data_IF_085347882571
#
_entry.id   IF_085347882571
#
_cell.length_a   1.000
_cell.length_b   1.000
_cell.length_c   1.000
_cell.angle_alpha   90.00
_cell.angle_beta   90.00
_cell.angle_gamma   90.00
#
_symmetry.space_group_name_H-M   'P 1'
#
loop_
_entity.id
_entity.type
_entity.pdbx_description
1 polymer ?
#
# COMPACT_ATOMS: atom_id res chain seq x y z
N UNK A 1 -17.93 -4.49 -1.57
CA UNK A 1 -16.91 -3.81 -2.61
C UNK A 1 -15.26 -3.92 -2.26
N UNK A 2 -14.83 -4.71 -2.61
CA UNK A 2 -13.46 -4.68 -2.03
C UNK A 2 -13.00 -5.42 -3.55
N UNK A 3 -12.88 -4.89 -4.56
CA UNK A 3 -11.91 -5.05 -6.11
C UNK A 3 -10.23 -4.64 -6.23
N UNK A 4 -9.60 -5.33 -4.76
CA UNK A 4 -8.71 -5.63 -4.77
C UNK A 4 -8.18 -6.86 -5.22
N UNK A 5 -7.57 -7.31 -6.33
CA UNK A 5 -7.03 -8.09 -6.39
C UNK A 5 -5.71 -8.30 -5.25
N UNK A 6 -5.73 -8.98 -4.48
CA UNK A 6 -4.97 -9.07 -3.21
C UNK A 6 -3.34 -9.59 -3.54
N UNK A 7 -3.82 -10.81 -4.47
CA UNK A 7 -2.57 -11.63 -4.69
C UNK A 7 -2.86 -12.24 -6.23
N UNK A 8 -1.73 -12.13 -7.00
CA UNK A 8 -1.72 -12.83 -8.37
C UNK A 8 -1.11 -13.66 -7.92
N UNK A 9 -1.70 -15.03 -8.70
CA UNK A 9 -1.37 -16.39 -8.51
C UNK A 9 -0.98 -17.07 -9.96
N UNK A 10 0.03 -17.79 -10.47
CA UNK A 10 0.28 -18.10 -11.84
C UNK A 10 -0.08 -19.62 -11.77
N UNK A 11 -0.74 -20.04 -13.02
CA UNK A 11 -1.50 -21.21 -13.27
C UNK A 11 -0.19 -22.28 -12.69
N UNK A 12 1.07 -22.00 -13.27
CA UNK A 12 2.15 -23.11 -12.89
C UNK A 12 3.41 -22.00 -12.53
N UNK A 13 4.12 -22.93 -11.97
CA UNK A 13 5.85 -22.05 -11.53
C UNK A 13 6.44 -22.33 -13.14
N UNK A 14 7.44 -20.74 -13.05
CA UNK A 14 7.81 -20.68 -14.21
C UNK A 14 9.01 -19.91 -14.01
N UNK A 15 9.84 -20.77 -14.59
CA UNK A 15 11.59 -20.01 -14.40
C UNK A 15 11.84 -19.19 -15.34
N UNK A 16 12.52 -18.35 -15.06
CA UNK A 16 13.13 -17.21 -16.49
C UNK A 16 14.67 -17.18 -16.09
N UNK A 17 15.17 -17.76 -16.92
CA UNK A 17 17.41 -17.68 -16.57
C UNK A 17 16.76 -18.63 -15.32
N UNK A 18 17.96 -17.64 -14.23
CA UNK A 18 17.97 -17.92 -13.28
C UNK A 18 16.85 -18.19 -11.85
N UNK A 19 16.25 -17.17 -12.48
CA UNK A 19 14.28 -16.64 -11.36
C UNK A 19 13.92 -17.99 -11.52
N UNK A 20 13.41 -18.39 -10.43
CA UNK A 20 12.17 -19.17 -10.41
C UNK A 20 10.87 -18.58 -9.90
N UNK A 21 9.87 -18.36 -10.23
CA UNK A 21 8.19 -17.44 -9.82
C UNK A 21 7.24 -18.51 -9.63
N UNK A 22 7.40 -19.30 -8.21
CA UNK A 22 6.07 -20.24 -7.64
C UNK A 22 5.04 -19.63 -7.96
N UNK A 23 3.92 -20.88 -7.45
CA UNK A 23 2.52 -20.38 -8.13
C UNK A 23 2.21 -19.36 -7.04
N UNK A 24 2.49 -19.07 -6.11
CA UNK A 24 2.77 -18.24 -5.16
C UNK A 24 3.31 -16.58 -5.49
N UNK A 25 3.04 -15.93 -6.37
CA UNK A 25 3.33 -14.94 -7.26
C UNK A 25 3.12 -13.53 -6.19
N UNK A 26 3.13 -12.40 -6.46
CA UNK A 26 2.61 -11.28 -5.49
C UNK A 26 1.71 -11.16 -4.54
N UNK A 27 1.96 -10.27 -3.54
CA UNK A 27 1.01 -9.92 -2.73
C UNK A 27 0.31 -8.89 -3.08
N UNK A 28 0.10 -8.08 -3.78
CA UNK A 28 -0.02 -7.37 -4.80
C UNK A 28 -0.52 -7.35 -6.00
N UNK A 29 -1.52 -6.39 -6.98
CA UNK A 29 -1.93 -6.60 -8.21
C UNK A 29 -1.36 -5.62 -9.05
N UNK A 30 -1.31 -4.64 -8.33
CA UNK A 30 -0.32 -2.99 -8.72
C UNK A 30 0.97 -2.84 -8.21
N UNK A 31 2.14 -2.54 -9.26
CA UNK A 31 3.39 -2.11 -8.77
C UNK A 31 4.09 -1.62 -9.85
N UNK A 32 5.07 -0.46 -9.67
CA UNK A 32 6.21 -0.17 -10.62
C UNK A 32 7.14 -1.94 -10.55
N UNK A 33 7.81 -1.71 -11.63
CA UNK A 33 8.76 -3.10 -11.64
C UNK A 33 7.95 -4.01 -12.00
N UNK A 34 8.15 -5.03 -11.59
CA UNK A 34 7.35 -6.49 -11.36
C UNK A 34 7.44 -6.74 -13.59
N UNK A 35 8.45 -6.50 -14.05
CA UNK A 35 8.50 -6.31 -15.62
C UNK A 35 7.82 -7.71 -15.88
N UNK A 36 8.25 -9.24 -15.30
CA UNK A 36 7.97 -10.24 -15.88
C UNK A 36 6.47 -10.32 -15.66
N UNK A 37 5.45 -9.87 -14.86
CA UNK A 37 4.67 -10.23 -14.44
C UNK A 37 3.61 -8.82 -15.59
N UNK A 38 3.87 -8.39 -16.51
CA UNK A 38 3.32 -7.91 -17.20
C UNK A 38 3.54 -8.14 -18.61
N UNK A 39 4.17 -9.49 -18.97
CA UNK A 39 3.84 -9.92 -19.63
C UNK A 39 3.23 -11.25 -20.60
N UNK A 40 1.71 -11.13 -19.86
CA UNK A 40 1.09 -12.28 -19.81
C UNK A 40 1.00 -13.30 -20.69
N UNK A 41 1.58 -13.38 -22.05
CA UNK A 41 1.45 -14.11 -22.68
C UNK A 41 2.63 -15.36 -22.91
N UNK A 42 3.97 -14.51 -22.38
CA UNK A 42 4.84 -15.79 -21.67
C UNK A 42 4.32 -16.80 -20.78
N UNK A 43 3.24 -16.71 -19.97
CA UNK A 43 2.86 -18.06 -18.99
C UNK A 43 1.71 -18.24 -19.36
N UNK A 44 1.56 -18.37 -20.92
CA UNK A 44 0.33 -19.49 -21.54
C UNK A 44 -0.87 -18.23 -20.76
N UNK A 45 -0.99 -17.33 -20.54
CA UNK A 45 -2.48 -16.67 -19.55
C UNK A 45 -2.32 -15.90 -20.97
N UNK A 46 -2.52 -15.79 -22.12
CA UNK A 46 -2.73 -15.02 -23.16
C UNK A 46 -4.36 -14.54 -23.03
N UNK A 47 -5.11 -15.09 -22.31
CA UNK A 47 -6.71 -14.62 -22.21
C UNK A 47 -7.22 -13.47 -21.16
N UNK A 48 -5.51 -13.33 -20.42
CA UNK A 48 -5.82 -12.06 -19.73
C UNK A 48 -5.27 -10.57 -20.33
N UNK A 49 -6.35 -9.80 -19.73
CA UNK A 49 -6.30 -8.66 -20.21
C UNK A 49 -4.87 -7.97 -20.84
N UNK A 50 -5.33 -6.78 -21.35
CA UNK A 50 -3.70 -5.95 -21.70
C UNK A 50 -3.30 -4.89 -20.82
N UNK A 51 -1.93 -5.25 -20.45
CA UNK A 51 -2.27 -4.97 -19.05
C UNK A 51 -1.70 -5.22 -17.55
N UNK A 52 -1.29 -7.14 -18.24
CA UNK A 52 -0.75 -8.06 -17.70
C UNK A 52 -1.43 -8.71 -16.59
N UNK A 53 -0.72 -9.64 -15.72
CA UNK A 53 -1.03 -9.71 -14.45
C UNK A 53 -1.23 -8.74 -13.42
N UNK A 54 0.23 -7.83 -13.72
CA UNK A 54 0.17 -6.62 -12.52
C UNK A 54 0.34 -5.42 -13.16
N UNK A 55 -0.28 -4.43 -12.86
CA UNK A 55 -0.70 -3.06 -13.51
C UNK A 55 0.10 -2.27 -12.79
N UNK A 56 0.87 -1.10 -13.54
CA UNK A 56 1.76 -0.32 -12.98
C UNK A 56 0.60 0.87 -12.69
N UNK A 57 -0.46 1.02 -13.23
CA UNK A 57 -1.82 1.58 -13.45
C UNK A 57 -2.05 2.45 -11.82
N UNK A 58 -2.07 4.04 -11.71
CA UNK A 58 -2.05 4.26 -10.12
C UNK A 58 -3.80 4.47 -10.03
N UNK A 59 -4.52 4.23 -8.77
CA UNK A 59 -5.62 4.77 -8.72
C UNK A 59 -5.80 6.39 -8.34
N UNK A 60 -6.35 7.74 -8.56
CA UNK A 60 -6.44 8.91 -8.70
C UNK A 60 -7.82 9.09 -8.44
N UNK A 61 -7.54 9.54 -7.24
CA UNK A 61 -8.85 10.52 -6.53
C UNK A 61 -8.66 12.31 -6.05
N UNK A 62 -9.01 12.71 -6.36
CA UNK A 62 -9.01 14.43 -6.19
C UNK A 62 -10.17 14.38 -5.20
N UNK A 63 -9.76 15.28 -4.12
CA UNK A 63 -10.69 15.56 -2.69
C UNK A 63 -10.47 17.28 -2.39
N UNK A 64 -11.34 17.85 -2.27
CA UNK A 64 -10.84 19.12 -1.78
C UNK A 64 -11.20 19.53 -0.30
N UNK A 65 -10.05 19.59 -0.01
CA UNK A 65 -9.63 19.78 1.54
C UNK A 65 -10.68 21.06 2.33
N UNK A 66 -11.35 20.53 3.54
CA UNK A 66 -12.00 21.15 4.22
C UNK A 66 -11.63 21.70 4.84
N UNK A 67 -10.74 22.97 5.17
CA UNK A 67 -9.97 23.69 6.21
C UNK A 67 -10.70 23.69 8.01
N UNK A 68 -11.74 23.57 7.87
CA UNK A 68 -12.82 23.74 8.85
C UNK A 68 -12.71 22.32 10.11
N UNK A 69 -12.22 21.09 9.41
CA UNK A 69 -12.82 20.24 9.58
C UNK A 69 -11.31 19.11 9.50
N UNK A 70 -10.97 19.04 8.46
CA UNK A 70 -9.83 18.54 8.17
C UNK A 70 -8.86 18.92 8.64
N UNK A 71 -7.90 17.90 9.09
CA UNK A 71 -6.90 18.37 9.93
C UNK A 71 -5.55 17.89 9.53
N UNK A 72 -5.60 16.38 9.05
CA UNK A 72 -4.14 15.86 8.41
C UNK A 72 -4.36 14.62 7.19
N UNK A 73 -3.36 14.56 7.07
CA UNK A 73 -3.71 12.73 5.64
C UNK A 73 -2.85 11.85 6.13
N UNK A 74 -2.49 10.45 6.76
CA UNK A 74 -1.48 9.39 6.75
C UNK A 74 -1.30 9.24 5.81
N UNK A 75 -0.01 8.95 5.47
CA UNK A 75 0.39 8.03 4.54
C UNK A 75 1.09 6.61 4.77
N UNK A 76 0.96 5.41 4.84
CA UNK A 76 1.53 4.86 5.61
C UNK A 76 1.71 3.35 4.50
N UNK A 77 2.73 2.22 5.25
CA UNK A 77 2.75 1.14 4.20
C UNK A 77 1.98 -0.09 4.72
N UNK A 78 2.02 -0.97 4.65
CA UNK A 78 1.46 -2.09 5.04
C UNK A 78 1.68 -2.59 6.64
N UNK A 79 2.57 -2.30 6.72
CA UNK A 79 3.54 -3.01 7.94
C UNK A 79 3.12 -1.87 9.17
N UNK A 80 1.86 -1.04 8.89
CA UNK A 80 1.35 0.02 10.46
C UNK A 80 -0.02 -0.49 9.89
N UNK A 81 -0.47 -0.52 9.01
CA UNK A 81 -2.11 -0.34 8.61
C UNK A 81 -2.23 -2.34 9.11
N UNK A 82 -1.44 -3.51 8.52
CA UNK A 82 -1.18 -5.09 8.88
C UNK A 82 -2.20 -4.51 10.51
N UNK A 83 -1.39 -3.53 11.34
CA UNK A 83 -1.93 -3.57 13.04
C UNK A 83 -2.48 -2.83 13.54
N UNK A 84 -2.76 -1.78 12.96
CA UNK A 84 -3.40 -0.77 13.09
C UNK A 84 -4.57 -0.15 12.46
N UNK A 85 -5.89 -0.20 12.80
CA UNK A 85 -6.65 -0.05 12.01
C UNK A 85 -6.73 2.19 11.93
N UNK A 86 -7.63 2.49 10.86
CA UNK A 86 -7.86 3.49 10.52
C UNK A 86 -8.39 4.69 11.53
N UNK A 87 -9.23 4.43 12.38
CA UNK A 87 -9.90 4.74 13.25
C UNK A 87 -8.36 4.95 14.42
N UNK A 88 -7.93 4.06 14.90
CA UNK A 88 -6.75 4.14 16.16
C UNK A 88 -5.76 5.11 15.38
N UNK A 89 -5.27 4.60 14.52
CA UNK A 89 -4.10 5.44 14.06
C UNK A 89 -4.35 7.06 13.88
N UNK A 90 -5.74 7.67 13.49
CA UNK A 90 -6.58 9.05 13.04
C UNK A 90 -6.25 9.09 14.78
N UNK A 91 -5.84 8.83 15.68
CA UNK A 91 -6.43 8.87 17.20
C UNK A 91 -5.22 9.57 17.60
N UNK A 92 -4.27 8.75 17.57
CA UNK A 92 -2.76 8.61 18.04
C UNK A 92 -2.10 9.39 16.96
N UNK A 93 -2.33 10.09 15.97
CA UNK A 93 -2.18 11.23 15.26
C UNK A 93 -2.82 12.45 16.38
N UNK A 94 -4.06 12.21 16.20
CA UNK A 94 -4.93 13.66 17.28
C UNK A 94 -4.39 14.29 18.10
N UNK A 95 -3.59 12.95 18.80
CA UNK A 95 -3.39 13.40 20.27
C UNK A 95 -1.60 14.00 19.96
N UNK A 96 -1.14 14.18 19.48
CA UNK A 96 0.46 14.27 18.48
C UNK A 96 0.16 16.08 18.90
N UNK A 97 1.57 16.64 19.07
CA UNK A 97 1.42 17.95 18.85
C UNK A 97 1.68 18.89 17.51
N UNK A 98 2.54 17.58 16.65
CA UNK A 98 2.78 18.06 15.11
C UNK A 98 2.91 17.31 14.57
N UNK A 99 3.29 17.00 13.02
CA UNK A 99 3.26 15.92 12.19
C UNK A 99 4.41 14.62 12.38
N UNK A 100 5.33 15.64 12.82
CA UNK A 100 6.63 14.35 13.23
C UNK A 100 6.33 13.73 14.45
N UNK A 101 5.80 14.17 15.07
CA UNK A 101 5.82 13.30 16.57
C UNK A 101 4.51 12.18 16.06
N UNK A 102 3.64 12.77 15.00
CA UNK A 102 2.28 11.78 14.77
C UNK A 102 2.81 10.76 14.03
N UNK A 103 3.93 10.94 13.01
CA UNK A 103 4.31 10.11 12.48
C UNK A 103 5.55 9.16 13.20
N UNK A 104 6.20 9.63 13.77
CA UNK A 104 7.17 8.39 15.02
C UNK A 104 6.19 7.70 16.03
N UNK A 105 4.80 8.36 16.16
CA UNK A 105 4.38 7.63 17.60
C UNK A 105 3.43 7.05 16.14
N UNK A 106 2.80 6.66 15.22
CA UNK A 106 2.20 6.03 14.54
C UNK A 106 2.59 4.71 14.45
N UNK A 107 4.68 4.83 13.98
CA UNK A 107 5.59 3.68 13.81
C UNK A 107 5.82 3.05 15.37
N UNK A 108 5.81 3.88 15.98
CA UNK A 108 5.79 2.93 17.17
C UNK A 108 4.97 2.01 17.68
N UNK A 109 3.72 2.71 18.07
CA UNK A 109 2.28 1.60 17.88
C UNK A 109 1.95 0.75 16.88
N UNK A 110 2.96 0.64 15.82
CA UNK A 110 2.65 -0.42 14.81
C UNK A 110 3.55 -1.61 15.53
N UNK A 111 5.14 -1.02 15.37
CA UNK A 111 5.96 -1.78 16.37
C UNK A 111 5.67 -2.25 17.69
N UNK A 112 4.85 -1.82 18.58
CA UNK A 112 4.25 -2.49 19.78
C UNK A 112 3.15 -3.35 20.12
N UNK A 113 2.29 -3.10 18.62
CA UNK A 113 1.77 -3.85 17.92
C UNK A 113 1.71 -5.31 17.63
N UNK A 114 3.07 -5.25 17.62
CA UNK A 114 3.75 -6.60 17.50
C UNK A 114 4.38 -6.97 15.73
N UNK A 115 4.02 -5.92 14.77
CA UNK A 115 4.37 -5.31 13.32
C UNK A 115 5.72 -5.87 12.97
N UNK A 116 6.03 -7.08 12.05
CA UNK A 116 7.37 -7.52 11.66
C UNK A 116 7.89 -6.99 10.82
N UNK A 117 7.21 -6.07 10.38
CA UNK A 117 7.57 -5.40 8.35
C UNK A 117 8.47 -4.15 8.65
N UNK A 118 8.38 -3.55 7.60
CA UNK A 118 9.20 -2.27 7.68
C UNK A 118 7.88 -1.31 8.01
N UNK A 119 8.24 -0.09 8.79
CA UNK A 119 7.50 0.90 9.19
C UNK A 119 7.70 1.86 8.83
N UNK A 120 6.89 2.66 8.05
CA UNK A 120 7.11 3.80 7.19
C UNK A 120 5.78 4.58 7.53
N UNK A 121 6.00 5.90 8.02
CA UNK A 121 4.70 6.70 7.97
C UNK A 121 4.77 8.41 7.94
N UNK A 122 4.30 8.97 7.35
CA UNK A 122 4.18 10.41 6.98
C UNK A 122 2.87 10.73 6.68
N UNK A 123 3.17 11.80 7.83
CA UNK A 123 1.74 12.68 8.42
C UNK A 123 2.44 14.05 7.83
N UNK A 124 1.19 14.61 7.26
CA UNK A 124 0.78 15.66 6.67
C UNK A 124 -0.40 16.83 7.21
N UNK A 125 0.32 17.79 8.29
CA UNK A 125 -0.51 18.20 8.79
C UNK A 125 -0.97 20.01 8.63
N UNK A 126 -2.57 20.33 8.43
CA UNK A 126 -3.20 21.45 7.71
C UNK A 126 -2.81 22.43 8.87
N UNK A 127 -2.20 24.09 8.06
CA UNK A 127 -2.27 24.86 8.82
C UNK A 127 -3.40 25.18 9.17
N UNK A 128 -4.15 25.75 10.04
CA UNK A 128 -5.14 26.84 9.96
C UNK A 128 -4.98 27.65 9.37
N UNK A 129 -6.43 28.54 8.53
CA UNK A 129 -5.93 29.80 8.04
C UNK A 129 -6.49 30.51 8.99
N UNK A 130 -5.27 31.44 9.14
CA UNK A 130 -5.57 32.82 9.42
C UNK A 130 -6.46 33.49 9.76
#
# INVERSE_FOLDING_TARGET
>A
DVHGVWRVFLPAQVSFGSRVIPRWGLAVSRSFGDLLLKEPERYGCAQVAPGGLVTAEPEMQVIDIQPATDRFVILACDGIWDVLRDEDAAAVCASQAGAELAAYSLTRHAFAAGSGDNLTALVVAWRPAE
#
